data_IF_535182428469
#
_entry.id   IF_535182428469
#
_cell.length_a   1.000
_cell.length_b   1.000
_cell.length_c   1.000
_cell.angle_alpha   90.00
_cell.angle_beta   90.00
_cell.angle_gamma   90.00
#
_symmetry.space_group_name_H-M   'P 1'
#
loop_
_entity.id
_entity.type
_entity.pdbx_description
1 polymer ?
#
# COMPACT_ATOMS: atom_id res chain seq x y z
N UNK A 1 6.18 -22.24 2.10
CA UNK A 1 6.54 -22.69 0.70
C UNK A 1 6.52 -21.48 -0.28
N UNK A 2 7.59 -21.47 -1.26
CA UNK A 2 7.42 -19.94 -2.27
C UNK A 2 6.41 -20.56 -3.00
N UNK A 3 5.72 -19.62 -3.76
CA UNK A 3 4.46 -20.01 -5.08
C UNK A 3 4.48 -18.70 -5.49
N UNK A 4 4.93 -19.10 -7.31
CA UNK A 4 4.92 -17.44 -7.85
C UNK A 4 3.52 -17.42 -7.84
N UNK A 5 3.30 -15.76 -8.48
CA UNK A 5 2.34 -15.40 -8.52
C UNK A 5 2.05 -15.33 -9.70
N UNK A 6 0.44 -15.78 -10.35
CA UNK A 6 -0.20 -15.75 -11.25
C UNK A 6 -0.63 -14.23 -11.93
N UNK A 7 -0.27 -13.58 -12.53
CA UNK A 7 -0.40 -12.54 -13.35
C UNK A 7 -1.75 -12.81 -14.40
N UNK A 8 -2.62 -12.08 -14.71
CA UNK A 8 -3.43 -12.11 -15.78
C UNK A 8 -3.06 -10.35 -16.99
N UNK A 9 -2.41 -11.19 -18.05
CA UNK A 9 -2.52 -9.77 -18.70
C UNK A 9 -3.91 -9.35 -19.85
N UNK A 10 -3.93 -7.74 -20.02
CA UNK A 10 -4.82 -7.17 -20.47
C UNK A 10 -4.41 -7.84 -22.04
N UNK A 11 -5.72 -8.08 -22.32
CA UNK A 11 -5.89 -8.56 -24.25
C UNK A 11 -5.98 -7.51 -24.92
N UNK A 12 -4.97 -7.12 -26.01
CA UNK A 12 -5.03 -5.82 -26.55
C UNK A 12 -5.58 -6.56 -28.17
N UNK A 13 -6.78 -5.82 -28.69
CA UNK A 13 -7.47 -5.91 -29.89
C UNK A 13 -7.75 -4.98 -30.75
N UNK A 14 -6.84 -5.25 -31.74
CA UNK A 14 -6.34 -3.80 -32.76
C UNK A 14 -5.79 -2.68 -32.31
N UNK A 15 -5.09 -2.77 -31.11
CA UNK A 15 -4.50 -1.47 -30.60
C UNK A 15 -5.14 -0.93 -29.46
N UNK A 16 -6.21 -2.27 -29.09
CA UNK A 16 -7.49 -1.49 -27.82
C UNK A 16 -6.80 -2.56 -26.78
N UNK A 17 -6.43 -1.41 -25.83
CA UNK A 17 -6.29 -2.45 -24.58
C UNK A 17 -7.66 -3.04 -23.67
N UNK A 18 -8.13 -4.19 -23.47
CA UNK A 18 -9.46 -4.70 -22.91
C UNK A 18 -8.72 -4.77 -21.20
N UNK A 19 -9.68 -3.91 -20.31
CA UNK A 19 -9.52 -3.79 -19.24
C UNK A 19 -9.98 -5.27 -18.30
N UNK A 20 -8.63 -5.77 -17.48
CA UNK A 20 -9.28 -6.89 -17.13
C UNK A 20 -10.26 -6.85 -15.85
N UNK A 21 -11.09 -7.39 -15.57
CA UNK A 21 -12.12 -7.49 -14.66
C UNK A 21 -11.70 -8.27 -13.43
N UNK A 22 -11.54 -7.91 -12.41
CA UNK A 22 -10.93 -8.08 -11.08
C UNK A 22 -11.92 -8.72 -10.00
N UNK A 23 -13.21 -7.78 -10.92
CA UNK A 23 -14.33 -8.73 -9.89
C UNK A 23 -14.22 -10.19 -10.13
N UNK A 24 -13.47 -10.93 -11.12
CA UNK A 24 -13.73 -12.69 -11.22
C UNK A 24 -12.93 -13.21 -10.49
N UNK A 25 -12.87 -14.46 -10.24
CA UNK A 25 -12.35 -15.16 -9.15
C UNK A 25 -10.62 -14.88 -9.29
N UNK A 26 -9.75 -14.97 -8.65
CA UNK A 26 -8.66 -14.84 -8.62
C UNK A 26 -7.60 -16.14 -9.20
N UNK A 27 -6.39 -15.68 -10.59
CA UNK A 27 -6.38 -16.58 -11.10
C UNK A 27 -5.00 -17.60 -10.42
N UNK A 28 -4.82 -17.60 -8.99
CA UNK A 28 -3.88 -17.46 -7.74
C UNK A 28 -4.62 -19.03 -7.50
N UNK A 29 -6.00 -18.89 -7.22
CA UNK A 29 -6.78 -20.12 -6.72
C UNK A 29 -6.78 -19.89 -4.78
N UNK A 30 -6.90 -18.29 -4.53
CA UNK A 30 -6.74 -18.10 -3.45
C UNK A 30 -7.68 -16.85 -4.00
N UNK A 31 -8.42 -16.69 -2.89
CA UNK A 31 -9.33 -15.61 -2.47
C UNK A 31 -8.69 -14.85 -1.35
N UNK A 32 -8.43 -13.32 -1.66
CA UNK A 32 -7.97 -12.55 -0.25
C UNK A 32 -9.23 -11.89 -0.21
N UNK A 33 -9.60 -11.86 1.44
CA UNK A 33 -10.16 -10.25 2.33
C UNK A 33 -9.66 -9.59 1.72
N UNK A 34 -8.39 -8.90 2.49
CA UNK A 34 -7.81 -7.92 2.91
C UNK A 34 -6.11 -7.82 2.07
N UNK A 35 -5.74 -6.92 1.26
CA UNK A 35 -4.68 -6.84 0.96
C UNK A 35 -3.76 -5.68 1.85
N UNK A 36 -2.53 -5.62 2.49
CA UNK A 36 -2.27 -4.61 2.93
C UNK A 36 -0.69 -3.66 2.32
N UNK A 37 -0.72 -2.66 2.16
CA UNK A 37 0.30 -2.44 1.39
C UNK A 37 1.28 -1.26 1.96
N UNK A 38 2.41 -2.15 2.23
CA UNK A 38 4.05 -0.90 3.04
C UNK A 38 4.01 -0.27 2.03
N UNK A 39 3.81 1.39 2.43
CA UNK A 39 3.69 1.72 0.78
C UNK A 39 5.50 2.70 0.77
N UNK A 40 6.66 2.60 1.96
CA UNK A 40 7.44 2.39 1.72
C UNK A 40 8.09 1.27 0.54
N UNK A 41 7.53 0.09 0.38
CA UNK A 41 8.11 -0.67 -0.39
C UNK A 41 7.28 -0.65 -1.91
N UNK A 42 6.82 0.44 -1.80
CA UNK A 42 6.37 0.65 -3.22
C UNK A 42 6.73 2.19 -3.59
N UNK A 43 6.92 3.34 -2.92
CA UNK A 43 7.40 4.53 -3.33
C UNK A 43 9.06 4.08 -3.80
N UNK A 44 9.51 3.57 -3.11
CA UNK A 44 11.37 3.56 -3.47
C UNK A 44 11.45 3.02 -4.77
N UNK A 45 11.28 1.69 -5.06
CA UNK A 45 11.23 0.65 -6.41
C UNK A 45 10.38 1.98 -7.37
N UNK A 46 9.93 2.84 -7.29
CA UNK A 46 9.43 3.73 -8.23
C UNK A 46 10.29 4.89 -8.49
N UNK A 47 11.06 5.01 -7.48
CA UNK A 47 12.51 5.93 -8.04
C UNK A 47 13.99 5.78 -8.34
N UNK A 48 13.85 4.41 -7.73
CA UNK A 48 15.17 3.46 -8.24
C UNK A 48 15.10 2.35 -8.90
N UNK A 49 14.45 2.32 -10.09
CA UNK A 49 14.78 0.89 -11.07
C UNK A 49 15.53 0.34 -11.68
N UNK A 50 16.20 -0.22 -11.98
CA UNK A 50 17.06 -0.73 -12.47
C UNK A 50 17.07 -0.87 -14.27
N UNK A 51 15.57 -1.27 -14.95
CA UNK A 51 15.10 -1.21 -15.74
C UNK A 51 14.63 0.24 -16.68
N UNK A 52 14.25 0.93 -16.10
CA UNK A 52 13.53 2.80 -16.58
C UNK A 52 13.90 3.35 -16.37
N UNK A 53 14.23 4.65 -17.03
CA UNK A 53 14.40 5.98 -15.92
C UNK A 53 13.74 6.83 -15.09
N UNK A 54 14.37 7.11 -13.86
CA UNK A 54 14.41 7.82 -12.49
C UNK A 54 13.01 8.65 -13.22
N UNK A 55 12.16 8.73 -12.17
CA UNK A 55 10.97 9.75 -12.68
C UNK A 55 11.46 11.54 -12.61
N UNK A 56 11.40 12.25 -13.57
CA UNK A 56 11.73 13.63 -13.22
C UNK A 56 10.92 14.31 -12.77
N UNK A 57 9.49 14.03 -12.65
CA UNK A 57 8.38 14.99 -12.26
C UNK A 57 7.82 13.94 -11.08
N UNK A 58 6.86 15.23 -10.34
CA UNK A 58 6.10 14.33 -9.48
C UNK A 58 4.72 13.44 -9.87
N UNK A 59 4.22 13.72 -11.41
CA UNK A 59 3.20 13.38 -11.83
C UNK A 59 3.51 11.91 -12.72
N UNK A 60 5.15 12.06 -13.12
CA UNK A 60 5.71 10.42 -13.49
C UNK A 60 5.58 9.87 -12.19
N UNK A 61 6.08 10.01 -11.06
CA UNK A 61 6.55 9.38 -10.12
C UNK A 61 4.95 8.85 -9.24
N UNK A 62 4.08 9.76 -9.56
CA UNK A 62 2.76 9.18 -8.86
C UNK A 62 2.25 8.44 -9.76
N UNK A 63 1.98 8.31 -11.53
CA UNK A 63 1.50 7.29 -12.31
C UNK A 63 2.56 5.72 -11.85
N UNK A 64 3.79 6.02 -12.02
CA UNK A 64 4.41 5.05 -11.85
C UNK A 64 3.62 3.90 -10.31
N UNK A 65 3.64 5.12 -9.14
CA UNK A 65 3.13 4.15 -8.32
C UNK A 65 1.59 3.58 -8.24
N UNK A 66 0.75 4.15 -9.03
CA UNK A 66 -0.46 3.86 -9.53
C UNK A 66 -0.25 2.48 -10.14
N UNK A 67 0.21 2.70 -11.18
CA UNK A 67 0.23 1.86 -11.98
C UNK A 67 0.99 0.23 -10.98
N UNK A 68 2.05 0.62 -9.78
CA UNK A 68 2.49 -0.43 -9.46
C UNK A 68 0.81 -1.19 -8.24
N UNK A 69 0.33 -0.45 -7.80
CA UNK A 69 -0.76 -0.56 -6.71
C UNK A 69 -1.93 -1.23 -7.58
N UNK A 70 -2.12 -0.67 -9.34
CA UNK A 70 -2.94 -1.13 -9.84
C UNK A 70 -2.51 -3.22 -9.97
N UNK A 71 -1.01 -3.06 -10.79
CA UNK A 71 -0.78 -4.46 -10.64
C UNK A 71 -1.17 -5.13 -9.11
N UNK A 72 -0.49 -5.32 -8.49
CA UNK A 72 -0.69 -5.69 -6.70
C UNK A 72 -2.35 -6.05 -6.74
N UNK A 73 -3.09 -4.88 -6.90
CA UNK A 73 -4.55 -5.56 -6.76
C UNK A 73 -5.12 -5.99 -7.76
N UNK A 74 -4.50 -6.55 -9.75
CA UNK A 74 -5.24 -7.26 -10.35
C UNK A 74 -4.79 -8.53 -9.78
N UNK A 75 -3.23 -8.73 -9.39
CA UNK A 75 -2.61 -10.08 -8.83
C UNK A 75 -3.74 -10.28 -7.62
N UNK A 76 -3.72 -9.82 -6.64
CA UNK A 76 -4.35 -10.25 -5.51
C UNK A 76 -5.95 -10.50 -5.80
N UNK A 77 -6.45 -9.53 -6.17
CA UNK A 77 -8.11 -8.98 -5.97
C UNK A 77 -8.61 -8.92 -4.24
N UNK A 78 -8.54 -8.51 -3.55
CA UNK A 78 -8.60 -8.12 -2.09
C UNK A 78 -10.56 -7.98 -2.24
N UNK A 79 -11.22 -8.46 -1.19
CA UNK A 79 -12.63 -8.83 -1.67
C UNK A 79 -13.15 -7.71 -0.70
N UNK A 80 -12.63 -7.33 0.52
CA UNK A 80 -12.89 -6.51 2.00
C UNK A 80 -12.36 -5.46 1.88
N UNK A 81 -10.93 -5.33 2.20
CA UNK A 81 -10.11 -4.16 2.58
C UNK A 81 -9.05 -3.84 1.68
N UNK A 82 -8.32 -2.72 1.42
CA UNK A 82 -7.56 -2.60 0.78
C UNK A 82 -7.04 -1.54 1.95
N UNK A 83 -5.82 -1.98 2.63
CA UNK A 83 -4.97 -0.75 3.41
C UNK A 83 -4.02 -0.38 3.00
N UNK A 84 -3.32 0.78 2.88
CA UNK A 84 -1.85 1.52 2.78
C UNK A 84 -1.20 2.29 3.48
N UNK A 85 -0.38 1.74 4.16
CA UNK A 85 0.24 1.90 5.28
C UNK A 85 1.06 3.44 4.54
N UNK A 86 1.05 4.39 5.08
CA UNK A 86 2.25 5.70 4.60
C UNK A 86 2.06 5.91 5.66
N UNK A 87 3.95 6.71 5.77
CA UNK A 87 4.33 6.95 6.80
C UNK A 87 4.60 8.27 7.33
N UNK A 88 3.81 8.89 8.03
CA UNK A 88 3.61 10.36 8.48
C UNK A 88 4.38 10.58 9.79
N UNK A 89 4.91 11.08 9.19
CA UNK A 89 6.10 11.30 10.23
C UNK A 89 5.92 13.01 11.19
N UNK A 90 4.64 13.16 10.89
CA UNK A 90 3.99 14.53 11.50
C UNK A 90 4.25 14.34 12.93
N UNK A 91 4.36 13.38 13.55
CA UNK A 91 4.44 13.09 14.91
C UNK A 91 5.94 12.90 15.47
N UNK A 92 6.47 12.34 14.38
CA UNK A 92 8.25 12.49 14.54
C UNK A 92 8.48 14.04 15.00
N UNK A 93 8.14 15.16 13.90
CA UNK A 93 8.47 16.33 13.30
C UNK A 93 7.88 16.70 15.05
N UNK A 94 6.87 16.66 15.71
CA UNK A 94 6.07 17.53 16.72
C UNK A 94 7.37 16.54 17.92
N UNK A 95 7.76 15.71 17.91
CA UNK A 95 8.46 14.74 19.20
C UNK A 95 9.83 15.76 18.84
N UNK A 96 10.16 15.66 17.61
CA UNK A 96 11.43 16.28 17.21
C UNK A 96 11.52 17.75 18.07
N UNK A 97 10.89 18.53 17.85
CA UNK A 97 10.43 20.10 18.36
C UNK A 97 10.12 19.74 19.58
N UNK A 98 9.17 18.86 20.20
CA UNK A 98 8.83 18.67 21.90
C UNK A 98 10.51 18.44 22.28
N UNK A 99 11.64 17.57 21.44
CA UNK A 99 12.99 17.47 22.15
C UNK A 99 13.81 18.53 22.14
N UNK A 100 13.33 19.13 21.46
CA UNK A 100 14.06 20.35 21.26
C UNK A 100 15.73 20.44 20.27
N UNK A 101 15.19 19.28 19.36
CA UNK A 101 16.48 18.73 18.62
C UNK A 101 16.03 19.31 17.15
N UNK A 102 16.75 20.35 16.72
CA UNK A 102 16.60 20.82 15.63
C UNK A 102 17.08 19.55 14.47
N UNK A 103 15.97 19.56 13.12
CA UNK A 103 16.00 19.18 11.73
C UNK A 103 16.66 19.90 11.40
N UNK A 104 17.36 18.40 10.59
CA UNK A 104 19.05 18.88 9.08
C UNK A 104 17.37 19.86 8.46
N UNK A 105 18.39 21.12 8.22
CA UNK A 105 17.44 22.38 7.18
C UNK A 105 17.15 21.02 6.04
N UNK A 106 16.32 21.92 5.64
CA UNK A 106 15.46 20.78 4.27
C UNK A 106 16.29 21.65 3.45
N UNK A 107 17.15 20.79 2.72
CA UNK A 107 17.67 21.24 1.30
C UNK A 107 16.12 20.69 0.19
N UNK A 108 17.10 22.05 -0.51
CA UNK A 108 15.77 21.59 -1.97
C UNK A 108 15.92 20.49 -2.31
N UNK A 109 15.74 19.23 -2.68
CA UNK A 109 15.84 18.01 -3.54
C UNK A 109 15.46 18.14 -4.65
N UNK A 110 16.46 17.87 -5.82
CA UNK A 110 15.38 17.23 -7.05
C UNK A 110 14.23 16.08 -6.88
N UNK A 111 13.57 15.90 -7.88
CA UNK A 111 12.46 14.78 -7.79
C UNK A 111 12.80 13.62 -7.27
N UNK A 112 13.97 13.45 -8.02
CA UNK A 112 14.98 11.53 -7.85
C UNK A 112 15.71 12.06 -6.79
N UNK A 113 15.90 12.97 -5.55
CA UNK A 113 16.37 12.73 -4.86
C UNK A 113 15.59 11.74 -3.82
N UNK A 114 16.36 11.03 -2.96
CA UNK A 114 15.13 10.23 -1.82
C UNK A 114 14.86 11.06 -0.77
N UNK A 115 15.79 12.21 -0.78
CA UNK A 115 15.40 12.58 0.33
C UNK A 115 14.03 13.46 0.62
N UNK A 116 13.27 13.22 -1.01
CA UNK A 116 11.47 13.43 -1.00
C UNK A 116 10.74 12.76 -0.21
N UNK A 117 11.31 11.30 -0.44
CA UNK A 117 10.47 10.34 0.42
C UNK A 117 10.08 10.66 1.98
N UNK A 118 10.98 11.89 2.42
CA UNK A 118 10.63 11.99 3.51
C UNK A 118 9.37 12.63 4.39
N UNK A 119 8.55 12.57 4.91
CA UNK A 119 7.46 12.66 5.44
C UNK A 119 7.59 14.44 5.74
N UNK A 120 5.90 15.45 5.31
CA UNK A 120 6.50 16.69 5.71
C UNK A 120 7.06 17.52 4.59
N UNK A 121 7.56 16.60 3.59
CA UNK A 121 8.10 17.48 2.26
C UNK A 121 6.79 17.76 1.31
N UNK A 122 6.86 18.51 0.07
CA UNK A 122 6.26 19.02 -0.79
C UNK A 122 5.73 17.50 -1.52
N UNK A 123 6.12 16.70 -1.95
CA UNK A 123 6.24 15.46 -2.23
C UNK A 123 5.42 14.80 -1.45
N UNK A 124 5.80 14.47 -0.58
CA UNK A 124 5.09 13.26 0.71
C UNK A 124 2.97 14.27 0.44
N UNK A 125 3.17 15.55 0.50
CA UNK A 125 1.64 16.02 1.12
C UNK A 125 1.16 15.54 0.05
N UNK A 126 2.09 16.48 -1.14
CA UNK A 126 1.24 15.85 -2.76
C UNK A 126 0.56 14.42 -3.01
N UNK A 127 1.81 13.75 -2.72
CA UNK A 127 1.28 12.33 -2.86
C UNK A 127 0.30 11.63 -2.11
N UNK A 128 0.32 12.20 -0.57
CA UNK A 128 -1.41 12.01 0.48
C UNK A 128 -2.55 12.18 -0.64
N UNK A 129 -2.83 13.57 -1.27
CA UNK A 129 -3.91 13.88 -2.07
C UNK A 129 -4.12 13.24 -2.97
N UNK A 130 -3.22 13.24 -3.72
CA UNK A 130 -3.17 12.29 -4.94
C UNK A 130 -3.40 10.78 -5.10
N UNK A 131 -3.18 10.23 -3.99
CA UNK A 131 -3.67 8.95 -3.78
C UNK A 131 -4.95 8.88 -3.25
N UNK A 132 -5.23 10.08 -2.22
CA UNK A 132 -7.05 9.73 -1.84
C UNK A 132 -7.54 10.06 -3.29
N UNK A 133 -7.37 10.58 -4.49
CA UNK A 133 -8.06 11.36 -5.70
C UNK A 133 -7.84 9.65 -6.60
N UNK A 134 -6.59 9.17 -6.36
CA UNK A 134 -6.63 7.51 -7.40
C UNK A 134 -7.63 7.08 -6.67
N UNK A 135 -7.74 6.41 -5.16
CA UNK A 135 -8.80 5.78 -4.96
C UNK A 135 -10.23 5.53 -4.96
N UNK A 136 -10.75 7.09 -4.80
CA UNK A 136 -11.93 7.46 -4.77
C UNK A 136 -12.53 7.17 -6.51
N UNK A 137 -11.47 7.85 -7.32
CA UNK A 137 -11.68 7.18 -8.49
C UNK A 137 -11.65 6.07 -9.22
N UNK A 138 -10.78 5.00 -8.42
CA UNK A 138 -10.63 3.87 -8.69
C UNK A 138 -12.50 3.28 -7.72
N UNK A 139 -12.93 3.49 -6.62
CA UNK A 139 -13.96 2.89 -6.61
C UNK A 139 -15.33 3.45 -6.79
N UNK A 140 -15.13 4.49 -7.99
CA UNK A 140 -15.97 4.73 -8.59
C UNK A 140 -16.22 4.54 -10.02
N UNK A 141 -15.29 3.95 -10.73
CA UNK A 141 -14.84 3.79 -11.96
C UNK A 141 -14.87 2.22 -12.28
N UNK A 142 -14.21 1.50 -11.31
CA UNK A 142 -14.10 0.28 -11.42
C UNK A 142 -14.53 -1.08 -10.48
N UNK A 143 -15.55 -1.96 -11.06
CA UNK A 143 -15.77 -2.74 -10.67
C UNK A 143 -15.66 -3.60 -9.13
N UNK A 144 -14.23 -4.10 -9.83
CA UNK A 144 -13.52 -4.92 -8.38
C UNK A 144 -13.17 -4.29 -7.38
N UNK A 145 -13.67 -2.65 -7.34
CA UNK A 145 -13.23 -1.89 -6.21
C UNK A 145 -14.16 -1.78 -5.88
N UNK A 146 -15.16 -1.13 -6.15
CA UNK A 146 -16.76 -1.09 -5.73
C UNK A 146 -17.27 -1.06 -4.51
N UNK A 147 -16.91 -2.40 -3.47
CA UNK A 147 -16.67 -2.99 -2.13
C UNK A 147 -16.15 -2.90 -1.68
N UNK A 148 -15.23 -2.53 -1.91
CA UNK A 148 -13.68 -2.65 -1.12
C UNK A 148 -13.71 -1.27 -0.08
N UNK A 149 -13.59 -1.59 1.49
CA UNK A 149 -13.28 -0.83 2.02
C UNK A 149 -12.02 -0.49 2.20
N UNK A 150 -11.62 0.97 1.69
CA UNK A 150 -10.66 1.62 1.90
C UNK A 150 -9.86 2.14 3.23
N UNK A 151 -8.65 2.21 3.44
CA UNK A 151 -7.92 2.98 4.06
C UNK A 151 -6.49 3.19 4.65
N UNK A 152 -6.56 4.49 3.77
CA UNK A 152 -5.14 4.97 3.76
C UNK A 152 -4.57 6.84 4.54
N UNK A 153 -6.08 7.32 4.65
CA UNK A 153 -5.62 7.88 5.92
C UNK A 153 -5.70 8.22 6.96
N UNK A 154 -4.95 8.93 8.21
CA UNK A 154 -5.56 9.57 9.24
C UNK A 154 -6.58 9.19 10.30
N UNK A 155 -6.66 7.97 10.77
CA UNK A 155 -7.33 7.29 11.30
C UNK A 155 -7.20 7.79 12.53
N UNK A 156 -7.89 8.26 13.27
CA UNK A 156 -7.91 8.37 14.90
C UNK A 156 -7.32 7.08 15.62
N UNK A 157 -6.13 6.84 15.64
CA UNK A 157 -5.18 5.78 16.01
C UNK A 157 -4.08 6.51 16.52
N UNK A 158 -4.69 7.77 16.77
CA UNK A 158 -3.72 8.37 18.19
C UNK A 158 -3.47 7.12 18.94
N UNK A 159 -3.82 5.81 19.16
CA UNK A 159 -3.98 4.79 20.23
C UNK A 159 -2.08 3.65 19.89
N UNK A 160 -1.69 3.85 18.54
CA UNK A 160 -0.46 3.39 18.23
C UNK A 160 0.64 3.84 18.01
N UNK A 161 1.25 5.31 18.53
CA UNK A 161 2.29 5.66 18.47
C UNK A 161 2.96 5.91 16.80
N UNK A 162 4.36 6.50 17.22
CA UNK A 162 5.08 6.38 15.94
C UNK A 162 5.69 4.70 15.66
N UNK A 163 4.90 4.07 15.05
CA UNK A 163 5.40 3.27 14.43
C UNK A 163 6.04 2.80 12.66
N UNK A 164 6.45 1.89 12.07
CA UNK A 164 6.82 1.79 10.87
C UNK A 164 5.65 1.61 9.89
N UNK A 165 6.09 1.47 8.91
CA UNK A 165 4.72 1.15 8.24
C UNK A 165 3.74 -0.43 8.42
N UNK A 166 4.99 -1.11 8.11
CA UNK A 166 4.61 -2.44 8.20
C UNK A 166 4.06 -3.00 9.81
N UNK A 167 4.59 -2.22 10.93
CA UNK A 167 4.25 -2.72 12.22
C UNK A 167 2.76 -1.77 12.43
N UNK A 168 2.26 -1.20 11.68
CA UNK A 168 1.02 -0.47 11.53
C UNK A 168 -0.30 -1.52 10.95
N UNK A 169 0.25 -1.98 10.41
CA UNK A 169 -0.59 -2.91 9.26
C UNK A 169 -1.02 -4.18 10.42
N UNK A 170 -0.14 -4.70 11.33
CA UNK A 170 0.51 -6.19 11.69
C UNK A 170 -0.42 -5.28 13.38
N UNK A 171 -0.45 -4.28 13.69
CA UNK A 171 -1.29 -3.84 15.02
C UNK A 171 -3.03 -3.61 14.50
N UNK A 172 -3.00 -3.22 13.14
CA UNK A 172 -4.30 -3.21 12.96
C UNK A 172 -5.24 -4.83 12.71
N UNK A 173 -4.60 -5.71 12.31
CA UNK A 173 -4.77 -7.19 12.09
C UNK A 173 -4.77 -7.78 13.47
N UNK A 174 -3.86 -7.22 14.49
CA UNK A 174 -4.68 -7.82 16.07
C UNK A 174 -5.30 -7.03 16.62
N UNK A 175 -5.60 -5.73 16.38
CA UNK A 175 -7.03 -5.42 16.67
C UNK A 175 -8.20 -5.68 16.24
N UNK A 176 -8.37 -6.05 15.01
CA UNK A 176 -9.63 -6.68 14.15
C UNK A 176 -10.07 -7.62 14.89
N UNK A 177 -9.19 -8.63 15.14
CA UNK A 177 -9.40 -9.97 15.77
C UNK A 177 -10.03 -9.77 16.84
N UNK A 178 -9.77 -9.22 18.08
CA UNK A 178 -10.53 -8.50 18.77
C UNK A 178 -11.23 -7.99 19.13
N UNK A 179 -11.81 -7.35 17.72
CA UNK A 179 -13.48 -6.95 17.93
C UNK A 179 -14.57 -8.25 17.72
N UNK A 180 -15.76 -7.78 18.40
CA UNK A 180 -16.65 -8.73 18.02
C UNK A 180 -17.24 -8.88 16.74
N UNK A 181 -17.19 -10.22 16.26
CA UNK A 181 -17.52 -10.35 14.84
C UNK A 181 -16.84 -10.67 13.60
N UNK A 182 -15.36 -10.60 14.21
CA UNK A 182 -14.16 -11.08 13.63
C UNK A 182 -14.63 -11.95 12.82
N UNK A 183 -14.01 -12.30 11.43
CA UNK A 183 -13.76 -13.71 10.84
C UNK A 183 -12.60 -14.09 11.08
N UNK A 184 -12.52 -15.58 12.08
CA UNK A 184 -11.26 -16.28 11.68
C UNK A 184 -10.35 -16.60 10.78
N UNK A 185 -11.25 -16.43 9.63
CA UNK A 185 -11.04 -17.39 8.13
C UNK A 185 -10.71 -15.91 7.33
N UNK A 186 -10.76 -14.69 8.18
CA UNK A 186 -10.24 -13.60 6.98
C UNK A 186 -8.83 -14.13 6.35
N UNK A 187 -8.72 -14.27 4.85
CA UNK A 187 -7.87 -14.09 4.01
C UNK A 187 -6.80 -12.68 4.12
N UNK A 188 -5.39 -12.59 4.86
CA UNK A 188 -4.67 -11.58 4.64
C UNK A 188 -3.60 -11.65 3.92
N UNK A 189 -3.43 -10.22 2.77
CA UNK A 189 -1.89 -10.19 1.59
C UNK A 189 -1.46 -9.28 2.31
N UNK A 190 -0.20 -9.64 2.24
CA UNK A 190 0.84 -8.35 3.06
C UNK A 190 1.84 -7.95 1.89
N UNK A 191 2.05 -6.76 1.50
CA UNK A 191 2.80 -6.67 0.37
C UNK A 191 4.24 -5.66 0.92
N UNK A 192 5.39 -5.86 1.53
CA UNK A 192 6.01 -5.20 1.85
C UNK A 192 7.95 -6.13 1.43
N UNK A 193 8.95 -4.96 1.56
CA UNK A 193 10.55 -5.14 1.05
C UNK A 193 11.07 -6.03 1.95
N UNK A 194 10.68 -5.44 3.36
CA UNK A 194 11.27 -6.21 4.53
C UNK A 194 11.47 -6.96 4.72
N UNK A 195 12.51 -7.89 5.46
CA UNK A 195 12.46 -9.63 5.27
C UNK A 195 11.72 -9.49 6.78
N UNK A 196 11.62 -9.04 7.71
CA UNK A 196 10.80 -9.07 8.84
C UNK A 196 9.82 -9.07 9.19
N UNK A 197 8.93 -9.01 7.41
CA UNK A 197 7.11 -9.18 7.09
C UNK A 197 7.09 -10.47 7.17
N UNK A 198 7.88 -11.52 7.31
CA UNK A 198 7.24 -13.16 7.12
C UNK A 198 6.84 -13.37 9.09
N UNK A 199 8.08 -12.57 9.56
CA UNK A 199 8.00 -13.04 11.28
C UNK A 199 6.82 -12.23 11.78
N UNK A 200 6.69 -11.09 11.07
CA UNK A 200 5.48 -9.97 11.49
C UNK A 200 4.38 -10.66 11.23
N UNK A 201 4.09 -11.35 10.26
CA UNK A 201 2.61 -11.84 9.97
C UNK A 201 2.94 -13.17 10.32
N UNK A 202 3.23 -13.70 10.79
CA UNK A 202 3.41 -15.25 11.52
C UNK A 202 3.45 -15.03 13.19
N UNK A 203 3.67 -13.62 14.01
CA UNK A 203 2.83 -13.14 15.08
C UNK A 203 1.76 -12.59 14.90
N UNK A 204 0.74 -12.40 13.99
CA UNK A 204 -0.62 -12.07 13.71
C UNK A 204 -1.47 -13.43 14.33
N UNK A 205 -0.91 -14.93 14.17
CA UNK A 205 -1.22 -16.09 14.59
C UNK A 205 -2.32 -16.05 13.60
N UNK A 206 -2.55 -15.22 12.42
CA UNK A 206 -3.92 -15.36 11.29
C UNK A 206 -3.05 -16.94 10.70
N UNK A 207 -4.48 -17.28 10.18
CA UNK A 207 -4.24 -18.25 9.15
C UNK A 207 -5.57 -18.02 7.96
N UNK A 208 -4.94 -18.33 6.37
CA UNK A 208 -5.59 -18.22 5.50
C UNK A 208 -6.24 -19.49 4.94
N UNK A 209 -7.49 -20.01 4.88
CA UNK A 209 -7.33 -21.39 4.25
C UNK A 209 -8.08 -21.45 2.58
N UNK A 210 -6.81 -22.03 1.72
CA UNK A 210 -6.88 -22.14 0.61
C UNK A 210 -8.43 -22.94 -0.07
N UNK A 211 -8.70 -22.11 -0.96
CA UNK A 211 -9.80 -23.09 -1.20
C UNK A 211 -9.88 -24.46 -1.55
N UNK A 212 -10.69 -24.98 -1.58
CA UNK A 212 -10.55 -26.40 -2.03
C UNK A 212 -10.91 -26.32 -2.99
#
# INVERSE_FOLDING_TARGET
MIVDAIEEEPVVIEGVKIPLDTSKPNPNNIEYDNLYLDMNGIIYPCFHTEDRPSPTTFDEAFQCMFDYIDRLFVMVRPRKLLYMAIVEEERLLAEFEREGRNLPPKQESQVFDSNVITPGTQFMIVLSIALQYYIHLRLNNDPGWKNIKFWAQGSRLTRFGPKPGLHKIISYICLQRNLPGYDPNTCHCLYGLDADLIMLALATHEYCRAAR
#
